data_IF_509901807908
#
_entry.id   IF_509901807908
#
_cell.length_a   1.000
_cell.length_b   1.000
_cell.length_c   1.000
_cell.angle_alpha   90.00
_cell.angle_beta   90.00
_cell.angle_gamma   90.00
#
_symmetry.space_group_name_H-M   'P 1'
#
loop_
_entity.id
_entity.type
_entity.pdbx_description
1 polymer ?
#
# COMPACT_ATOMS: atom_id res chain seq x y z
N UNK A 1 -8.86 -3.76 5.81
CA UNK A 1 -8.78 -3.92 4.17
C UNK A 1 -7.52 -3.37 3.48
N UNK A 2 -7.35 -2.17 4.06
CA UNK A 2 -6.23 -1.61 3.38
C UNK A 2 -5.44 -2.07 3.38
N UNK A 3 -5.25 -2.78 4.45
CA UNK A 3 -3.78 -3.83 4.79
C UNK A 3 -3.67 -4.79 3.68
N UNK A 4 -4.76 -5.34 3.40
CA UNK A 4 -5.02 -6.64 2.23
C UNK A 4 -4.28 -5.78 0.73
N UNK A 5 -5.06 -4.72 0.73
CA UNK A 5 -4.52 -3.87 -0.56
C UNK A 5 -2.84 -3.46 -0.86
N UNK A 6 -2.43 -3.09 0.67
CA UNK A 6 -1.12 -2.96 0.86
C UNK A 6 -0.35 -4.41 0.90
N UNK A 7 -0.88 -4.97 0.84
CA UNK A 7 0.37 -6.62 0.79
C UNK A 7 -0.03 -6.84 -0.59
N UNK A 8 -0.97 -6.66 -1.45
CA UNK A 8 -0.91 -6.68 -2.45
C UNK A 8 0.56 -5.88 -3.83
N UNK A 9 0.13 -4.38 -3.47
CA UNK A 9 1.07 -3.43 -3.63
C UNK A 9 2.26 -3.82 -3.70
N UNK A 10 2.76 -4.24 -2.40
CA UNK A 10 3.71 -4.35 -1.87
C UNK A 10 4.56 -5.60 -2.97
N UNK A 11 3.72 -6.62 -3.06
CA UNK A 11 4.63 -8.13 -3.59
C UNK A 11 4.13 -7.96 -5.73
N UNK A 12 3.23 -6.71 -5.63
CA UNK A 12 3.73 -6.36 -7.05
C UNK A 12 2.33 -6.87 -7.93
N UNK A 13 1.69 -7.24 -7.17
CA UNK A 13 0.41 -8.40 -7.30
C UNK A 13 -0.61 -7.12 -8.29
N UNK A 14 -0.91 -6.06 -7.21
CA UNK A 14 -1.57 -5.11 -7.74
C UNK A 14 -0.75 -3.44 -7.80
N UNK A 15 -1.63 -2.56 -8.23
CA UNK A 15 -1.12 -1.37 -8.42
C UNK A 15 -1.90 -0.17 -7.76
N UNK A 16 -0.97 1.09 -7.04
CA UNK A 16 -2.06 1.69 -6.33
C UNK A 16 -3.52 1.92 -7.50
N UNK A 17 -3.23 2.33 -8.39
CA UNK A 17 -4.46 2.64 -9.43
C UNK A 17 -5.62 1.58 -9.33
N UNK A 18 -4.88 0.47 -8.64
CA UNK A 18 -5.94 -0.53 -8.99
C UNK A 18 -7.01 -0.85 -7.31
N UNK A 19 -6.91 0.10 -6.46
CA UNK A 19 -6.67 0.13 -4.76
C UNK A 19 -8.29 1.22 -5.19
N UNK A 20 -9.10 1.19 -4.32
CA UNK A 20 -10.50 2.73 -4.66
C UNK A 20 -9.70 3.35 -4.48
N UNK A 21 -10.29 4.25 -4.62
CA UNK A 21 -9.78 5.43 -3.78
C UNK A 21 -9.57 6.10 -2.40
N UNK A 22 -11.02 5.44 -1.96
CA UNK A 22 -11.05 5.76 -0.35
C UNK A 22 -10.01 4.84 0.36
N UNK A 23 -9.70 3.88 -0.27
CA UNK A 23 -8.20 2.98 0.42
C UNK A 23 -7.24 3.62 -0.25
N UNK A 24 -7.12 4.55 -1.17
CA UNK A 24 -5.89 4.37 -1.46
C UNK A 24 -4.85 4.88 -0.43
N UNK A 25 -5.31 6.36 -0.24
CA UNK A 25 -4.83 6.80 0.53
C UNK A 25 -4.23 6.14 1.88
N UNK A 26 -5.01 5.37 2.90
CA UNK A 26 -4.50 4.65 3.54
C UNK A 26 -3.35 3.56 3.16
N UNK A 27 -3.42 3.33 1.86
CA UNK A 27 -2.34 1.61 1.51
C UNK A 27 -1.33 3.17 1.33
N UNK A 28 -1.07 4.78 0.70
CA UNK A 28 -0.27 5.11 0.46
C UNK A 28 0.56 5.23 1.72
N UNK A 29 -0.39 5.64 2.97
CA UNK A 29 0.47 6.06 4.15
C UNK A 29 0.83 4.64 4.74
N UNK A 30 0.37 3.43 4.67
CA UNK A 30 1.19 1.91 5.10
C UNK A 30 2.35 1.95 4.16
N UNK A 31 2.45 2.81 3.12
CA UNK A 31 3.64 2.10 1.89
C UNK A 31 4.76 2.99 2.47
N UNK A 32 4.44 4.36 2.78
CA UNK A 32 5.45 5.52 3.22
C UNK A 32 5.54 5.21 4.52
N UNK A 33 4.96 4.67 5.46
CA UNK A 33 5.79 4.00 6.93
C UNK A 33 6.34 3.05 6.87
N UNK A 34 6.45 2.24 6.07
CA UNK A 34 7.09 0.98 5.70
C UNK A 34 8.23 1.48 4.87
N UNK A 35 8.07 2.56 3.95
CA UNK A 35 9.52 2.79 3.50
C UNK A 35 10.12 3.68 4.44
N UNK A 36 9.88 4.22 5.68
CA UNK A 36 9.93 5.27 6.41
C UNK A 36 11.26 4.44 7.51
N UNK A 37 10.30 3.24 8.02
CA UNK A 37 11.33 2.38 8.23
C UNK A 37 12.53 1.32 7.30
N UNK A 38 12.45 1.95 6.62
CA UNK A 38 13.77 1.30 5.90
C UNK A 38 13.74 0.11 5.72
N UNK A 39 13.48 -0.91 5.48
CA UNK A 39 13.81 -1.33 5.15
C UNK A 39 14.48 -2.36 4.99
N UNK A 40 14.79 -2.10 5.33
CA UNK A 40 15.91 -2.61 4.85
C UNK A 40 15.47 -3.45 4.79
#
# INVERSE_FOLDING_TARGET
MAKVYYNLVKKGLKTIEQVPARLRAEVQALLDADKDKGDE
#
